data_IF_961211014832
#
_entry.id   IF_961211014832
#
_cell.length_a   1.000
_cell.length_b   1.000
_cell.length_c   1.000
_cell.angle_alpha   90.00
_cell.angle_beta   90.00
_cell.angle_gamma   90.00
#
_symmetry.space_group_name_H-M   'P 1'
#
loop_
_entity.id
_entity.type
_entity.pdbx_description
1 polymer ?
#
# COMPACT_ATOMS: atom_id res chain seq x y z
N UNK A 1 -5.04 20.01 -3.44
CA UNK A 1 -5.34 18.64 -2.50
C UNK A 1 -4.57 18.87 -1.76
N UNK A 2 -5.37 18.04 -0.73
CA UNK A 2 -4.07 17.38 0.24
C UNK A 2 -4.38 15.99 0.69
N UNK A 3 -2.80 15.98 1.10
CA UNK A 3 -2.41 14.28 0.92
C UNK A 3 -2.92 13.94 2.28
N UNK A 4 -2.85 12.55 2.83
CA UNK A 4 -2.72 11.89 4.17
C UNK A 4 -1.49 12.22 4.41
N UNK A 5 0.04 12.44 3.98
CA UNK A 5 0.74 12.56 4.73
C UNK A 5 1.54 14.09 3.42
N UNK A 6 2.84 14.33 5.00
CA UNK A 6 3.28 15.32 4.88
C UNK A 6 3.83 15.43 3.79
N UNK A 7 4.27 16.86 3.15
CA UNK A 7 5.03 17.10 1.57
C UNK A 7 5.29 15.97 0.30
N UNK A 8 3.76 15.43 0.32
CA UNK A 8 3.01 14.62 -0.97
C UNK A 8 2.97 15.50 -1.99
N UNK A 9 3.78 15.26 -3.26
CA UNK A 9 3.96 15.85 -4.75
C UNK A 9 2.10 16.27 -5.02
N UNK A 10 2.22 17.57 -5.30
CA UNK A 10 0.59 18.25 -5.63
C UNK A 10 0.54 18.50 -7.06
N UNK A 11 -0.37 18.36 -7.43
CA UNK A 11 -0.94 18.61 -8.92
C UNK A 11 -0.49 20.11 -9.31
N UNK A 12 -0.98 21.08 -7.93
CA UNK A 12 -0.61 22.53 -8.67
C UNK A 12 1.04 22.95 -8.81
N UNK A 13 1.72 22.12 -7.87
CA UNK A 13 3.35 22.49 -8.24
C UNK A 13 3.53 21.91 -9.61
N UNK A 14 3.02 20.85 -10.10
CA UNK A 14 2.75 20.65 -11.47
C UNK A 14 2.28 21.35 -12.44
N UNK A 15 0.94 22.26 -11.79
CA UNK A 15 0.46 23.00 -12.50
C UNK A 15 1.48 24.80 -13.36
N UNK A 16 2.62 25.02 -12.06
CA UNK A 16 3.06 25.94 -11.64
C UNK A 16 4.28 26.07 -12.57
N UNK A 17 4.43 24.79 -12.89
CA UNK A 17 5.72 24.12 -13.67
C UNK A 17 5.16 24.43 -15.03
N UNK A 18 4.06 24.26 -15.73
CA UNK A 18 3.16 23.85 -17.02
C UNK A 18 3.02 25.45 -17.10
N UNK A 19 2.47 26.29 -16.24
CA UNK A 19 2.12 27.56 -16.69
C UNK A 19 3.76 28.55 -16.92
N UNK A 20 4.51 28.32 -15.76
CA UNK A 20 6.01 28.78 -16.11
C UNK A 20 6.50 28.60 -18.23
N UNK A 21 6.33 27.16 -18.00
CA UNK A 21 6.83 27.02 -19.45
C UNK A 21 5.63 27.69 -20.54
N UNK A 22 4.65 27.53 -20.54
CA UNK A 22 3.61 28.30 -21.58
C UNK A 22 3.92 29.45 -21.24
N UNK A 23 4.15 30.07 -20.09
CA UNK A 23 4.60 31.81 -20.19
C UNK A 23 5.96 32.10 -20.92
N UNK A 24 6.73 31.13 -20.75
CA UNK A 24 8.29 31.58 -21.54
C UNK A 24 8.33 31.11 -23.07
N UNK A 25 7.43 30.04 -23.64
CA UNK A 25 6.61 29.66 -24.71
C UNK A 25 6.08 30.70 -25.54
N UNK A 26 5.16 31.51 -25.04
CA UNK A 26 4.32 32.55 -25.71
C UNK A 26 2.65 31.79 -25.67
N UNK A 27 2.84 30.66 -24.95
CA UNK A 27 1.56 29.83 -25.22
C UNK A 27 0.47 30.38 -24.00
N UNK A 28 -0.78 31.08 -24.87
CA UNK A 28 -1.79 31.54 -23.98
C UNK A 28 -2.70 31.02 -23.97
N UNK A 29 -3.06 29.68 -24.22
CA UNK A 29 -4.27 28.66 -23.99
C UNK A 29 -4.01 27.33 -24.47
N UNK A 30 -4.13 26.47 -23.03
CA UNK A 30 -4.47 25.14 -23.46
C UNK A 30 -5.87 24.78 -24.29
N UNK A 31 -5.80 23.71 -25.17
CA UNK A 31 -6.65 23.47 -25.56
C UNK A 31 -7.52 21.85 -25.32
N UNK A 32 -6.54 21.33 -25.24
CA UNK A 32 -6.99 19.82 -24.46
C UNK A 32 -5.86 19.54 -23.62
N UNK A 33 -6.67 18.37 -22.61
CA UNK A 33 -5.59 17.79 -21.76
C UNK A 33 -5.97 16.60 -22.04
N UNK A 34 -4.59 15.70 -22.28
CA UNK A 34 -5.14 14.45 -22.41
C UNK A 34 -4.38 13.19 -21.10
N UNK A 35 -5.34 13.07 -20.42
CA UNK A 35 -5.17 11.71 -19.16
C UNK A 35 -4.49 10.54 -19.61
N UNK A 36 -3.54 10.41 -19.42
CA UNK A 36 -2.43 9.01 -19.54
C UNK A 36 -2.37 8.15 -18.21
N UNK A 37 -3.02 7.35 -18.14
CA UNK A 37 -3.37 6.20 -16.78
C UNK A 37 -2.73 4.66 -17.69
N UNK A 38 -2.21 4.75 -18.76
CA UNK A 38 -2.08 3.37 -19.33
C UNK A 38 -0.89 2.60 -19.05
N UNK A 39 0.05 3.18 -17.86
CA UNK A 39 1.29 2.36 -17.29
C UNK A 39 0.74 1.16 -16.56
N UNK A 40 -0.72 1.50 -16.01
CA UNK A 40 -1.26 0.35 -15.29
C UNK A 40 -1.90 -0.57 -16.32
N UNK A 41 -2.00 -1.19 -16.35
CA UNK A 41 -2.89 -2.33 -17.92
C UNK A 41 -4.39 -2.83 -16.31
N UNK A 42 -5.33 -2.87 -17.09
CA UNK A 42 -6.47 -3.16 -16.88
C UNK A 42 -6.90 -4.49 -16.93
N UNK A 43 -7.72 -5.32 -15.74
CA UNK A 43 -9.36 -4.35 -15.31
C UNK A 43 -8.34 -3.37 -14.38
N UNK A 44 -9.27 -2.60 -13.35
CA UNK A 44 -8.21 -1.33 -12.53
C UNK A 44 -9.19 -1.92 -10.87
N UNK A 45 -9.98 -3.26 -10.90
CA UNK A 45 -10.70 -4.08 -9.77
C UNK A 45 -10.25 -5.00 -9.99
N UNK A 46 -9.86 -6.03 -9.10
CA UNK A 46 -9.80 -7.82 -8.57
C UNK A 46 -11.14 -7.78 -8.86
N UNK A 47 -11.60 -8.97 -9.35
CA UNK A 47 -12.33 -9.77 -9.52
C UNK A 47 -13.35 -10.25 -8.42
N UNK A 48 -12.26 -10.58 -6.87
CA UNK A 48 -12.72 -10.43 -6.10
C UNK A 48 -13.10 -9.87 -5.01
N UNK A 49 -12.78 -8.77 -4.61
CA UNK A 49 -13.05 -7.57 -4.30
C UNK A 49 -14.40 -6.90 -4.19
N UNK A 50 -14.86 -6.91 -3.21
CA UNK A 50 -16.35 -6.50 -2.75
C UNK A 50 -16.31 -4.95 -3.22
N UNK A 51 -17.56 -4.59 -3.89
CA UNK A 51 -17.54 -2.71 -3.67
C UNK A 51 -17.79 -1.97 -3.12
N UNK A 52 -18.13 -3.17 -2.09
CA UNK A 52 -18.32 -1.81 -0.62
C UNK A 52 -16.63 -1.60 0.05
N UNK A 53 -15.94 -2.28 -0.36
CA UNK A 53 -14.38 -2.02 0.17
C UNK A 53 -13.99 -0.37 -0.54
N UNK A 54 -14.64 -0.25 -1.78
CA UNK A 54 -14.72 1.08 -2.53
C UNK A 54 -15.63 2.38 -1.78
N UNK A 55 -16.81 2.46 -1.43
CA UNK A 55 -17.63 2.94 -0.61
C UNK A 55 -17.46 3.13 1.04
N UNK A 56 -16.84 2.36 1.30
CA UNK A 56 -16.24 2.20 2.50
C UNK A 56 -15.03 2.76 3.14
N UNK A 57 -14.39 3.13 1.83
CA UNK A 57 -12.82 4.06 1.77
C UNK A 57 -11.76 2.86 2.04
N UNK A 58 -11.68 1.88 1.80
CA UNK A 58 -10.50 0.75 2.28
C UNK A 58 -9.65 0.76 0.84
N UNK A 59 -10.10 0.94 -0.99
CA UNK A 59 -9.92 0.92 -1.97
C UNK A 59 -9.98 1.40 -2.79
N UNK A 60 -9.60 2.09 -3.40
CA UNK A 60 -9.77 2.62 -4.63
C UNK A 60 -9.50 2.03 -5.81
N UNK A 61 -10.16 2.35 -7.13
CA UNK A 61 -10.21 1.87 -8.52
C UNK A 61 -8.14 2.07 -8.43
N UNK A 62 -7.80 0.99 -9.26
CA UNK A 62 -5.95 0.54 -9.26
C UNK A 62 -5.85 1.80 -10.38
N UNK A 63 -5.23 2.58 -10.88
CA UNK A 63 -4.68 3.63 -11.84
C UNK A 63 -3.52 4.36 -11.40
N UNK A 64 -2.20 4.20 -12.85
CA UNK A 64 -1.43 5.04 -12.98
C UNK A 64 -1.69 6.20 -12.80
N UNK A 65 -2.55 7.18 -12.80
CA UNK A 65 -3.18 8.37 -12.47
C UNK A 65 -4.38 8.56 -11.61
N UNK A 66 -4.06 8.81 -10.56
CA UNK A 66 -5.07 8.94 -9.24
C UNK A 66 -4.38 10.09 -8.45
N UNK A 67 -4.97 10.75 -7.20
CA UNK A 67 -4.57 11.97 -6.35
C UNK A 67 -4.85 11.46 -4.98
N UNK A 68 -4.29 11.34 -4.27
CA UNK A 68 -5.02 11.70 -2.63
C UNK A 68 -5.35 10.21 -2.20
N UNK A 69 -5.33 9.13 -3.41
CA UNK A 69 -5.79 8.01 -3.45
C UNK A 69 -7.40 7.89 -3.55
N UNK A 70 -7.83 8.92 -4.29
CA UNK A 70 -9.20 9.19 -4.75
C UNK A 70 -9.82 9.26 -3.39
N UNK A 71 -9.76 9.50 -2.73
CA UNK A 71 -10.48 9.88 -1.27
C UNK A 71 -11.55 11.17 -1.34
N UNK A 72 -12.61 11.05 -0.89
CA UNK A 72 -13.80 12.37 -0.96
C UNK A 72 -13.21 13.21 0.05
N UNK A 73 -12.61 12.73 1.19
CA UNK A 73 -12.02 13.82 2.35
C UNK A 73 -10.07 13.23 1.81
N UNK A 74 -9.08 13.65 1.43
CA UNK A 74 -8.25 13.87 0.96
C UNK A 74 -7.08 13.78 2.22
N UNK A 75 -7.62 14.52 3.43
CA UNK A 75 -7.13 14.36 4.92
C UNK A 75 -7.66 13.01 5.43
N UNK A 76 -8.51 12.28 5.43
CA UNK A 76 -8.45 11.10 6.23
C UNK A 76 -7.99 9.69 5.69
N UNK A 77 -7.39 8.95 6.28
CA UNK A 77 -7.02 7.73 6.10
C UNK A 77 -7.94 6.88 5.60
N UNK A 78 -9.03 7.11 5.49
CA UNK A 78 -10.40 6.36 5.67
C UNK A 78 -11.48 7.01 5.11
N UNK A 79 -11.94 7.05 3.77
CA UNK A 79 -12.87 7.78 2.44
C UNK A 79 -13.45 7.15 1.74
N UNK A 80 -14.85 7.54 1.38
CA UNK A 80 -14.97 6.51 0.52
C UNK A 80 -14.37 7.25 -1.02
N UNK A 81 -14.42 5.81 -1.95
CA UNK A 81 -13.41 6.64 -3.19
C UNK A 81 -14.41 6.42 -4.17
N UNK A 82 -14.08 7.42 -5.43
CA UNK A 82 -14.87 7.11 -6.64
C UNK A 82 -14.77 5.79 -7.82
N UNK A 83 -15.81 5.83 -8.63
CA UNK A 83 -14.88 5.17 -9.51
C UNK A 83 -13.92 5.67 -10.47
N UNK A 84 -13.78 7.37 -10.41
CA UNK A 84 -13.47 7.35 -11.80
C UNK A 84 -12.06 8.66 -11.34
N UNK A 85 -11.41 7.54 -10.61
CA UNK A 85 -10.07 8.43 -10.30
C UNK A 85 -9.05 9.33 -11.63
N UNK A 86 -9.22 8.76 -12.70
CA UNK A 86 -8.44 9.43 -13.81
C UNK A 86 -9.02 10.93 -13.61
N UNK A 87 -10.15 10.53 -13.81
CA UNK A 87 -11.28 11.86 -14.45
C UNK A 87 -11.14 13.37 -13.40
N UNK A 88 -11.02 12.30 -12.01
CA UNK A 88 -10.97 13.55 -10.54
C UNK A 88 -9.43 14.29 -11.17
N UNK A 89 -8.42 13.39 -11.04
CA UNK A 89 -7.28 13.67 -11.61
C UNK A 89 -6.75 14.69 -12.54
N UNK A 90 -7.38 14.56 -13.72
CA UNK A 90 -7.48 15.61 -14.20
C UNK A 90 -8.50 16.80 -14.54
N UNK A 91 -9.32 17.03 -13.61
CA UNK A 91 -10.30 18.11 -12.99
C UNK A 91 -9.48 18.62 -12.56
N UNK A 92 -9.24 18.07 -10.99
CA UNK A 92 -7.83 18.95 -10.26
C UNK A 92 -6.74 19.76 -10.83
N UNK A 93 -6.25 18.76 -11.76
CA UNK A 93 -5.27 19.71 -12.81
C UNK A 93 -5.77 20.65 -13.85
N UNK A 94 -6.59 20.66 -14.33
CA UNK A 94 -7.41 21.87 -15.42
C UNK A 94 -8.00 22.91 -14.13
N UNK A 95 -8.29 22.64 -13.00
CA UNK A 95 -8.50 23.73 -11.83
C UNK A 95 -7.21 24.33 -11.75
N UNK A 96 -6.07 23.30 -11.00
CA UNK A 96 -4.84 24.09 -10.76
C UNK A 96 -3.60 25.19 -11.76
N UNK A 97 -4.32 24.64 -13.32
CA UNK A 97 -3.93 25.52 -14.50
C UNK A 97 -3.99 26.70 -14.80
N UNK A 98 -6.03 27.00 -14.33
CA UNK A 98 -6.27 28.49 -13.56
C UNK A 98 -6.75 28.66 -15.52
N UNK A 99 -6.63 30.17 -16.24
CA UNK A 99 -7.22 30.76 -16.96
C UNK A 99 -7.23 30.04 -18.37
N UNK A 100 -5.59 29.95 -18.37
CA UNK A 100 -5.00 29.15 -19.66
C UNK A 100 -5.44 27.78 -19.90
N UNK A 101 -5.95 26.86 -19.56
CA UNK A 101 -6.78 25.95 -19.44
C UNK A 101 -8.42 26.32 -19.32
N UNK A 102 -9.19 26.72 -18.87
CA UNK A 102 -10.29 27.42 -18.26
C UNK A 102 -11.30 26.55 -19.97
N UNK A 103 -11.31 26.47 -20.76
CA UNK A 103 -11.59 26.11 -21.94
C UNK A 103 -11.20 24.96 -22.86
N UNK A 104 -10.16 24.40 -21.82
CA UNK A 104 -9.41 22.90 -21.90
C UNK A 104 -10.53 21.67 -22.30
N UNK A 105 -10.87 20.86 -23.22
CA UNK A 105 -11.56 19.73 -22.99
C UNK A 105 -10.25 18.75 -22.68
N UNK A 106 -11.13 17.74 -21.59
CA UNK A 106 -10.28 17.25 -20.39
C UNK A 106 -10.74 15.62 -21.31
N UNK A 107 -9.77 14.22 -21.52
CA UNK A 107 -10.37 13.09 -22.16
C UNK A 107 -9.38 12.29 -21.59
N UNK A 108 -9.77 10.47 -21.24
CA UNK A 108 -8.44 10.08 -21.07
C UNK A 108 -7.82 9.57 -22.62
N UNK A 109 -6.31 9.12 -22.77
CA UNK A 109 -6.26 8.39 -23.91
C UNK A 109 -4.45 8.22 -23.75
N UNK A 110 -3.76 7.99 -24.99
CA UNK A 110 -2.67 7.59 -24.34
C UNK A 110 -1.54 8.35 -25.05
N UNK A 111 -0.35 8.79 -24.46
CA UNK A 111 0.69 9.97 -24.62
C UNK A 111 0.81 9.75 -26.32
N UNK A 112 0.83 10.53 -27.01
CA UNK A 112 1.84 10.48 -28.40
C UNK A 112 3.72 10.09 -28.01
N UNK A 113 4.15 9.68 -29.04
CA UNK A 113 5.07 8.79 -28.76
C UNK A 113 6.35 10.27 -28.47
N UNK A 114 6.12 11.33 -29.60
CA UNK A 114 6.73 11.94 -29.82
C UNK A 114 6.41 13.35 -29.21
N UNK A 115 5.74 13.15 -28.04
CA UNK A 115 5.79 14.16 -26.76
C UNK A 115 6.71 14.82 -25.90
N UNK A 116 7.14 16.40 -26.18
CA UNK A 116 7.90 17.00 -24.92
C UNK A 116 7.67 16.50 -23.62
N UNK A 117 8.46 16.26 -22.93
CA UNK A 117 8.19 16.62 -21.19
C UNK A 117 8.91 18.14 -20.98
N UNK A 118 7.82 19.03 -20.35
CA UNK A 118 7.73 20.63 -19.87
C UNK A 118 7.76 20.33 -18.84
N UNK A 119 7.35 19.39 -17.92
CA UNK A 119 6.98 19.58 -16.26
C UNK A 119 7.43 18.27 -15.94
N UNK A 120 7.57 17.69 -14.22
CA UNK A 120 7.62 17.02 -13.91
C UNK A 120 7.27 16.85 -12.15
N UNK A 121 6.51 16.34 -11.09
CA UNK A 121 6.45 16.44 -9.79
C UNK A 121 7.29 14.51 -9.59
N UNK A 122 8.24 14.06 -8.78
CA UNK A 122 8.40 13.13 -8.08
C UNK A 122 7.55 13.01 -7.22
N UNK A 123 7.46 11.71 -6.80
CA UNK A 123 6.58 11.35 -5.37
C UNK A 123 8.04 11.21 -4.29
N UNK A 124 7.79 11.44 -2.90
CA UNK A 124 8.43 10.82 -2.06
C UNK A 124 9.47 9.19 -2.35
N UNK A 125 10.20 8.94 -1.68
CA UNK A 125 11.21 7.49 -2.04
C UNK A 125 10.20 6.47 -1.76
N UNK A 126 10.36 5.65 -2.53
CA UNK A 126 9.68 4.12 -2.41
C UNK A 126 9.78 3.63 -0.29
N UNK A 127 11.01 4.01 -0.06
CA UNK A 127 11.29 3.51 1.15
C UNK A 127 9.95 4.21 2.33
N UNK A 128 9.32 5.69 1.39
CA UNK A 128 8.55 6.61 2.37
C UNK A 128 7.34 5.73 2.40
N UNK A 129 7.19 5.22 1.21
CA UNK A 129 5.46 4.47 1.03
C UNK A 129 5.41 3.58 1.56
N UNK A 130 6.56 2.53 1.56
CA UNK A 130 6.63 1.12 2.20
C UNK A 130 6.46 1.59 3.76
N UNK A 131 7.01 2.22 4.30
CA UNK A 131 6.86 2.60 5.91
C UNK A 131 5.01 3.16 6.06
N UNK A 132 4.92 4.27 5.37
CA UNK A 132 3.33 4.91 5.35
C UNK A 132 2.14 4.03 5.11
N UNK A 133 2.45 2.92 3.98
CA UNK A 133 1.37 1.73 3.89
C UNK A 133 1.58 0.79 4.39
N UNK A 134 2.95 0.63 5.38
CA UNK A 134 2.80 -0.63 6.64
C UNK A 134 1.66 -0.61 7.82
N UNK A 135 2.44 1.33 8.12
CA UNK A 135 1.78 1.92 9.25
C UNK A 135 0.19 1.79 9.08
N UNK A 136 -0.43 2.76 8.59
CA UNK A 136 -1.56 2.91 8.06
C UNK A 136 -2.38 1.34 7.53
N UNK A 137 -1.86 0.79 6.94
CA UNK A 137 -2.54 -0.38 5.88
C UNK A 137 -3.06 -0.03 5.10
N UNK A 138 -2.73 0.95 4.06
CA UNK A 138 -3.22 1.49 2.73
C UNK A 138 -3.18 0.69 1.50
N UNK A 139 -4.19 -0.12 1.69
CA UNK A 139 -4.39 -1.16 0.08
C UNK A 139 -4.28 -0.81 -0.86
N UNK A 140 -4.54 0.68 -1.59
CA UNK A 140 -4.03 1.23 -3.03
C UNK A 140 -2.19 1.76 -2.62
N UNK A 141 -2.21 2.07 -1.64
CA UNK A 141 -0.59 2.25 -2.19
C UNK A 141 -0.27 0.76 -2.08
N UNK A 142 -0.23 -0.39 -1.51
CA UNK A 142 0.17 -1.30 -1.52
C UNK A 142 -0.29 -2.24 -3.03
N UNK A 143 -1.41 -1.98 -3.69
CA UNK A 143 -1.06 -2.25 -5.11
C UNK A 143 -0.66 -1.76 -5.82
N UNK A 144 -0.40 -0.41 -6.25
CA UNK A 144 0.96 0.33 -7.04
C UNK A 144 2.19 -0.06 -6.62
N UNK A 145 2.59 -0.46 -5.39
CA UNK A 145 4.14 -1.14 -5.28
C UNK A 145 3.77 -2.77 -5.85
N UNK A 146 2.77 -3.46 -5.67
CA UNK A 146 2.67 -4.16 -6.42
C UNK A 146 3.19 -4.20 -8.03
N UNK A 147 2.13 -3.21 -8.59
CA UNK A 147 2.39 -2.88 -9.79
C UNK A 147 3.73 -2.34 -9.99
N UNK A 148 4.00 -1.76 -9.18
CA UNK A 148 5.66 -1.28 -9.65
C UNK A 148 6.86 -2.63 -9.86
N UNK A 149 6.82 -3.54 -8.75
CA UNK A 149 7.20 -4.68 -8.74
C UNK A 149 7.28 -5.56 -10.18
N UNK A 150 5.81 -5.59 -10.46
CA UNK A 150 5.73 -6.06 -11.94
C UNK A 150 6.30 -5.56 -13.00
N UNK A 151 6.38 -4.09 -13.15
CA UNK A 151 7.41 -3.35 -14.21
C UNK A 151 8.84 -3.38 -14.04
N UNK A 152 8.98 -3.54 -13.07
CA UNK A 152 10.50 -3.82 -12.67
C UNK A 152 11.21 -5.49 -12.69
N UNK A 153 10.24 -5.68 -12.62
CA UNK A 153 10.02 -7.55 -13.08
C UNK A 153 9.92 -7.79 -14.82
N UNK A 154 9.99 -6.32 -15.62
CA UNK A 154 9.56 -6.98 -17.05
C UNK A 154 8.36 -7.52 -17.12
N UNK A 155 7.14 -7.13 -16.51
CA UNK A 155 6.18 -7.60 -16.46
C UNK A 155 4.67 -6.92 -16.71
N UNK A 156 3.64 -7.00 -17.07
CA UNK A 156 2.47 -6.16 -17.18
C UNK A 156 2.31 -5.60 -15.57
N UNK A 157 2.09 -4.43 -15.62
CA UNK A 157 1.29 -3.98 -14.65
C UNK A 157 0.00 -4.16 -14.41
N UNK A 158 -0.63 -5.46 -14.31
CA UNK A 158 -1.84 -5.88 -14.65
C UNK A 158 -2.01 -6.37 -13.20
N UNK A 159 -3.08 -7.07 -12.37
CA UNK A 159 -3.33 -8.12 -11.45
C UNK A 159 -2.98 -9.39 -11.70
N UNK A 160 -2.88 -9.77 -13.22
CA UNK A 160 -2.38 -11.46 -13.66
C UNK A 160 -1.22 -11.38 -13.20
N UNK A 161 -0.05 -10.65 -13.38
CA UNK A 161 0.97 -10.40 -13.62
C UNK A 161 2.01 -10.69 -12.02
N UNK A 162 1.05 -10.12 -10.90
CA UNK A 162 1.35 -10.08 -9.46
C UNK A 162 2.03 -11.02 -8.60
N UNK A 163 1.77 -12.20 -8.96
CA UNK A 163 1.78 -13.52 -8.73
C UNK A 163 3.29 -14.16 -9.04
N UNK A 164 3.08 -13.93 -10.21
CA UNK A 164 4.24 -14.15 -10.84
C UNK A 164 5.80 -12.85 -10.35
N UNK A 165 5.29 -11.61 -10.37
CA UNK A 165 6.57 -10.65 -10.41
C UNK A 165 6.46 -10.71 -9.05
N UNK A 166 6.07 -10.99 -7.84
CA UNK A 166 6.39 -11.63 -6.00
C UNK A 166 7.19 -12.68 -6.33
N UNK A 167 6.86 -13.67 -6.98
CA UNK A 167 7.52 -14.83 -6.84
C UNK A 167 9.27 -14.82 -7.27
N UNK A 168 8.89 -14.08 -8.34
CA UNK A 168 10.41 -13.78 -9.26
C UNK A 168 11.27 -12.99 -8.00
N UNK A 169 10.49 -11.65 -7.63
CA UNK A 169 11.36 -10.96 -6.79
C UNK A 169 11.60 -11.95 -5.64
N UNK A 170 10.81 -12.60 -5.40
CA UNK A 170 11.60 -13.12 -4.07
C UNK A 170 12.45 -14.59 -4.03
N UNK A 171 12.61 -14.47 -5.71
CA UNK A 171 14.07 -15.99 -5.55
C UNK A 171 15.00 -15.77 -5.31
N UNK A 172 16.24 -14.54 -5.05
CA UNK A 172 17.20 -14.34 -4.50
C UNK A 172 17.02 -14.48 -3.24
N UNK A 173 15.57 -14.36 -2.28
CA UNK A 173 15.97 -15.19 -0.84
C UNK A 173 15.72 -16.21 -0.42
N UNK A 174 15.63 -17.39 -1.49
CA UNK A 174 15.34 -18.49 -1.46
C UNK A 174 14.12 -19.32 -0.51
N UNK A 175 13.16 -18.36 -0.12
CA UNK A 175 11.93 -18.94 -0.02
C UNK A 175 11.31 -19.49 -0.41
N UNK A 176 11.13 -20.83 -0.14
CA UNK A 176 9.74 -21.76 -0.85
C UNK A 176 8.46 -21.26 -1.25
N UNK A 177 8.36 -21.23 -2.39
CA UNK A 177 7.06 -19.98 -2.72
C UNK A 177 6.13 -21.01 -3.27
N UNK A 178 6.01 -22.45 -3.20
CA UNK A 178 5.45 -23.88 -3.31
C UNK A 178 4.08 -23.65 -2.53
N UNK A 179 3.19 -23.38 -2.95
CA UNK A 179 1.68 -23.57 -2.65
C UNK A 179 1.00 -21.79 -2.59
N UNK A 180 2.27 -21.17 -2.61
CA UNK A 180 1.76 -19.34 -2.88
C UNK A 180 0.98 -18.89 -3.47
N UNK A 181 -0.02 -18.59 -3.06
CA UNK A 181 -1.22 -17.48 -4.75
C UNK A 181 -1.06 -16.08 -4.35
N UNK A 182 -0.80 -15.34 -5.36
CA UNK A 182 -1.06 -13.88 -4.63
C UNK A 182 -1.75 -13.38 -5.64
N UNK A 183 -3.56 -12.56 -5.57
CA UNK A 183 -4.33 -12.29 -6.78
C UNK A 183 -3.61 -10.59 -6.64
N UNK A 184 -3.47 -10.11 -5.40
CA UNK A 184 -3.24 -8.41 -5.42
C UNK A 184 -2.22 -8.44 -4.49
N UNK A 185 -1.86 -7.22 -4.50
CA UNK A 185 -0.85 -6.42 -3.54
C UNK A 185 -1.04 -6.03 -2.14
N UNK A 186 -2.49 -6.14 -2.55
CA UNK A 186 -3.53 -5.57 -0.65
C UNK A 186 -3.39 -6.60 0.09
N UNK A 187 -3.52 -7.52 -0.28
CA UNK A 187 -4.45 -8.86 0.76
C UNK A 187 -5.57 -8.75 0.76
N UNK A 188 -6.05 -7.92 -0.23
CA UNK A 188 -7.89 -7.95 0.31
C UNK A 188 -8.49 -9.24 -0.50
N UNK A 189 -8.45 -9.49 -1.58
CA UNK A 189 -8.54 -10.61 -2.09
C UNK A 189 -8.39 -12.10 -1.06
N UNK A 190 -9.88 -12.57 -1.38
CA UNK A 190 -9.95 -14.01 -0.15
C UNK A 190 -9.33 -15.15 -0.93
N UNK A 191 -9.05 -15.00 -2.18
CA UNK A 191 -8.36 -16.07 -2.94
C UNK A 191 -6.80 -15.74 -2.56
N UNK A 192 -6.11 -15.16 -2.00
CA UNK A 192 -4.66 -15.46 -1.76
C UNK A 192 -4.31 -16.53 -0.64
N UNK A 193 -3.34 -16.83 -0.96
CA UNK A 193 -3.08 -18.09 0.20
C UNK A 193 -1.30 -17.94 0.28
N UNK A 194 -1.32 -18.08 1.70
CA UNK A 194 0.08 -17.83 2.00
C UNK A 194 0.25 -18.41 3.49
N UNK A 195 1.16 -19.35 3.52
CA UNK A 195 1.30 -20.47 4.30
C UNK A 195 2.08 -19.55 6.01
N UNK A 196 1.64 -19.45 7.01
CA UNK A 196 2.30 -18.93 8.14
C UNK A 196 3.74 -18.75 8.11
N UNK A 197 3.86 -20.13 7.55
CA UNK A 197 5.36 -20.36 7.40
C UNK A 197 6.17 -19.42 6.85
N UNK A 198 5.58 -19.44 5.40
CA UNK A 198 6.28 -18.40 4.45
C UNK A 198 6.44 -16.88 5.11
N UNK A 199 5.24 -16.36 5.87
CA UNK A 199 5.29 -15.28 6.55
C UNK A 199 6.87 -15.24 7.45
N UNK A 200 6.67 -15.80 8.42
CA UNK A 200 7.47 -16.65 9.43
C UNK A 200 8.82 -16.03 9.01
N UNK A 201 9.51 -17.11 7.83
CA UNK A 201 10.62 -17.01 6.84
C UNK A 201 11.03 -15.79 6.47
N UNK A 202 9.77 -15.03 5.81
CA UNK A 202 10.40 -13.69 4.89
C UNK A 202 10.57 -12.80 6.60
N UNK A 203 9.45 -12.66 7.55
CA UNK A 203 10.06 -11.91 8.77
C UNK A 203 11.55 -12.22 9.94
N UNK A 204 12.24 -13.37 9.43
CA UNK A 204 13.48 -13.88 9.54
C UNK A 204 14.41 -12.91 8.56
N UNK A 205 13.89 -12.32 7.14
CA UNK A 205 15.27 -11.94 6.70
C UNK A 205 14.39 -10.65 6.67
N UNK A 206 13.62 -9.97 7.24
CA UNK A 206 13.32 -8.56 7.46
C UNK A 206 14.34 -8.31 9.25
N UNK A 207 13.78 -9.32 10.11
CA UNK A 207 14.94 -9.13 11.24
C UNK A 207 16.21 -8.77 10.68
N UNK A 208 17.12 -10.05 10.30
CA UNK A 208 18.49 -9.82 10.12
C UNK A 208 18.89 -8.93 8.86
N UNK A 209 18.12 -7.82 8.12
CA UNK A 209 18.35 -6.82 7.64
C UNK A 209 18.68 -7.09 6.10
N UNK A 210 18.16 -8.13 5.51
CA UNK A 210 18.04 -8.79 4.17
C UNK A 210 18.14 -7.58 3.18
N UNK A 211 19.33 -7.42 2.89
CA UNK A 211 19.00 -6.23 1.28
C UNK A 211 18.87 -4.73 2.33
N UNK A 212 18.01 -4.38 1.52
CA UNK A 212 16.91 -3.19 2.08
C UNK A 212 15.72 -3.27 2.53
N UNK A 213 15.52 -4.87 3.49
CA UNK A 213 14.42 -5.12 4.55
C UNK A 213 14.17 -3.62 5.43
N UNK A 214 15.34 -3.20 5.99
CA UNK A 214 15.58 -2.51 7.30
C UNK A 214 13.99 -1.65 6.57
N UNK A 215 14.05 -0.93 6.36
CA UNK A 215 12.40 -0.36 5.65
C UNK A 215 11.26 -0.51 6.02
N UNK A 216 11.16 -2.26 6.06
CA UNK A 216 9.79 -2.60 6.01
C UNK A 216 10.02 -2.91 8.12
N UNK A 217 11.24 -3.72 8.20
CA UNK A 217 10.99 -3.38 9.92
C UNK A 217 11.06 -1.94 10.70
N UNK A 218 11.29 -0.96 9.69
CA UNK A 218 11.14 0.72 10.48
C UNK A 218 9.72 0.66 10.12
N UNK A 219 8.92 0.54 9.14
CA UNK A 219 7.74 0.75 9.04
C UNK A 219 6.90 -0.21 9.84
N UNK A 220 6.77 -1.49 10.47
CA UNK A 220 6.05 -2.33 11.29
C UNK A 220 5.13 -1.40 11.92
N UNK A 221 3.66 -1.72 12.17
CA UNK A 221 3.15 -0.84 12.95
C UNK A 221 3.99 -1.51 14.54
N UNK A 222 4.09 -0.74 15.81
CA UNK A 222 4.24 -1.21 16.95
C UNK A 222 2.83 -1.22 18.30
N UNK A 223 3.09 -2.49 18.93
CA UNK A 223 2.13 -3.18 20.02
C UNK A 223 2.22 -1.86 20.75
N UNK A 224 0.84 -1.01 21.04
CA UNK A 224 0.26 -0.06 21.55
C UNK A 224 0.88 1.16 21.74
N UNK A 225 1.57 1.46 20.68
CA UNK A 225 2.17 2.87 20.35
C UNK A 225 2.12 3.28 19.01
N UNK A 226 2.04 2.28 17.79
CA UNK A 226 1.74 2.89 16.20
C UNK A 226 1.23 2.39 15.84
N UNK A 227 0.79 2.95 14.46
CA UNK A 227 0.22 2.81 13.28
C UNK A 227 -1.19 1.82 14.10
N UNK A 228 -1.61 1.10 13.00
CA UNK A 228 -2.71 -0.95 13.26
C UNK A 228 -2.58 -0.98 14.32
N UNK A 229 -1.02 -1.02 14.83
CA UNK A 229 -1.25 -1.49 16.52
C UNK A 229 -1.68 -0.68 17.69
N UNK A 230 -1.68 1.18 17.43
CA UNK A 230 -1.78 2.32 18.32
C UNK A 230 -2.46 1.52 19.26
N UNK A 231 -3.86 1.14 19.42
CA UNK A 231 -5.38 1.00 20.35
C UNK A 231 -5.22 -0.36 20.54
N UNK A 232 -4.05 -1.54 20.10
CA UNK A 232 -4.15 -2.82 20.38
C UNK A 232 -2.96 -3.04 21.70
N UNK A 233 -2.76 -4.02 22.09
CA UNK A 233 -2.44 -4.69 23.42
C UNK A 233 -2.55 -3.60 24.65
N UNK A 234 -3.70 -3.51 24.69
CA UNK A 234 -3.97 -2.62 26.34
C UNK A 234 -4.38 -3.80 27.27
N UNK A 235 -4.86 -3.16 28.33
CA UNK A 235 -5.31 -3.95 29.55
C UNK A 235 -4.37 -4.96 30.17
N UNK A 236 -4.71 -6.68 30.16
CA UNK A 236 -4.29 -7.24 30.23
C UNK A 236 -2.90 -8.26 29.56
N UNK A 237 -2.80 -7.42 28.08
CA UNK A 237 -1.63 -7.25 27.33
C UNK A 237 -0.57 -6.38 27.46
N UNK A 238 -1.31 -5.29 28.01
CA UNK A 238 -0.05 -4.25 28.48
C UNK A 238 1.57 -4.61 28.50
N UNK A 239 1.86 -4.88 29.02
CA UNK A 239 3.39 -5.95 29.35
C UNK A 239 4.02 -5.92 28.28
N UNK A 240 3.43 -6.40 26.82
CA UNK A 240 4.03 -6.68 25.26
C UNK A 240 4.23 -5.41 24.52
N UNK A 241 3.14 -4.10 25.64
CA UNK A 241 3.26 -2.58 25.15
C UNK A 241 5.30 -1.99 24.19
N UNK A 242 5.41 -2.28 23.52
CA UNK A 242 6.38 -1.34 22.81
C UNK A 242 7.48 -2.75 21.98
N UNK A 243 6.80 -3.66 22.57
CA UNK A 243 7.82 -5.11 22.02
C UNK A 243 7.39 -6.03 20.86
N UNK A 244 6.32 -5.43 20.45
CA UNK A 244 6.05 -6.22 19.03
C UNK A 244 5.66 -5.64 18.15
N UNK A 245 5.95 -6.00 17.20
CA UNK A 245 6.40 -5.19 15.84
C UNK A 245 6.10 -5.95 14.91
N UNK A 246 4.55 -5.86 14.13
CA UNK A 246 3.59 -6.64 13.30
C UNK A 246 3.13 -6.17 12.24
N UNK A 247 2.49 -6.19 11.11
CA UNK A 247 1.42 -6.38 10.56
C UNK A 247 0.40 -7.14 10.81
N UNK A 248 -0.60 -6.02 10.70
CA UNK A 248 -1.96 -6.77 10.74
C UNK A 248 -2.80 -7.04 9.52
N UNK A 249 -3.61 -8.17 9.35
CA UNK A 249 -4.49 -8.76 7.58
C UNK A 249 -5.80 -8.78 8.49
N UNK A 250 -6.94 -7.68 7.92
CA UNK A 250 -7.91 -8.38 8.33
C UNK A 250 -8.91 -8.02 7.07
N UNK A 251 -9.65 -9.33 6.42
CA UNK A 251 -10.79 -9.43 5.45
C UNK A 251 -12.14 -10.04 6.24
N UNK A 252 -13.37 -10.18 5.59
CA UNK A 252 -14.65 -10.21 5.84
C UNK A 252 -14.32 -11.82 6.26
N UNK A 253 -13.41 -12.86 6.24
CA UNK A 253 -12.66 -14.22 6.31
C UNK A 253 -11.72 -14.14 7.10
N UNK A 254 -11.77 -13.56 7.39
CA UNK A 254 -9.90 -13.31 8.25
C UNK A 254 -8.87 -12.03 9.18
N UNK A 255 -8.58 -12.60 10.23
CA UNK A 255 -7.65 -11.61 10.97
C UNK A 255 -6.34 -12.17 11.42
N UNK A 256 -5.42 -11.57 10.53
CA UNK A 256 -3.88 -11.99 11.18
C UNK A 256 -3.11 -11.24 11.17
N UNK A 257 -2.06 -11.48 12.00
CA UNK A 257 -1.18 -10.77 12.47
C UNK A 257 0.42 -11.60 12.48
N UNK A 258 1.03 -10.81 12.06
CA UNK A 258 2.78 -11.56 11.53
C UNK A 258 4.14 -11.04 11.61
N UNK A 259 4.73 -10.79 12.13
CA UNK A 259 5.83 -10.14 12.52
C UNK A 259 7.34 -10.63 13.76
N UNK A 260 7.88 -9.61 14.41
CA UNK A 260 8.90 -9.73 15.30
C UNK A 260 8.35 -9.59 16.95
N UNK A 261 8.75 -10.47 17.74
CA UNK A 261 8.55 -9.98 18.74
C UNK A 261 10.02 -10.21 19.66
N UNK A 262 10.07 -8.79 20.74
CA UNK A 262 11.55 -8.55 21.53
C UNK A 262 10.66 -9.40 22.99
N UNK A 263 10.97 -11.11 23.05
CA UNK A 263 10.20 -10.96 24.17
C UNK A 263 11.18 -10.65 25.29
N UNK A 264 10.17 -11.07 26.16
CA UNK A 264 10.79 -10.36 28.26
C UNK A 264 11.96 -10.70 28.44
N UNK A 265 12.84 -12.04 27.74
CA UNK A 265 13.76 -12.51 28.28
C UNK A 265 14.85 -12.36 27.11
N UNK A 266 14.55 -11.66 26.21
CA UNK A 266 15.58 -10.87 25.52
C UNK A 266 15.71 -11.40 23.88
N UNK A 267 15.26 -12.77 23.90
CA UNK A 267 14.51 -13.78 22.29
C UNK A 267 14.01 -12.73 21.47
N UNK A 268 14.71 -12.63 20.57
CA UNK A 268 13.76 -12.24 19.35
C UNK A 268 12.64 -13.59 18.49
N UNK A 269 11.81 -13.30 19.04
CA UNK A 269 10.51 -14.53 17.99
C UNK A 269 9.93 -13.48 16.48
N UNK A 270 9.85 -14.88 15.99
CA UNK A 270 9.25 -14.26 14.66
C UNK A 270 7.75 -15.27 14.40
N UNK A 271 6.77 -14.70 14.01
CA UNK A 271 5.27 -15.34 14.69
C UNK A 271 4.61 -14.80 13.12
N UNK A 272 3.58 -15.84 12.86
CA UNK A 272 3.03 -15.52 11.82
C UNK A 272 1.32 -16.24 12.60
N UNK A 273 0.34 -15.13 13.10
CA UNK A 273 -1.10 -16.09 13.43
C UNK A 273 -2.17 -15.21 12.62
N UNK A 274 -2.87 -16.96 11.86
CA UNK A 274 -4.00 -16.35 11.30
C UNK A 274 -5.24 -17.25 11.83
N UNK A 275 -6.10 -15.82 12.07
CA UNK A 275 -7.52 -16.98 12.70
C UNK A 275 -8.66 -16.30 11.33
N UNK A 276 -9.15 -17.80 10.61
CA UNK A 276 -9.46 -17.97 9.09
C UNK A 276 -11.12 -18.58 9.52
N UNK A 277 -11.86 -18.06 8.93
CA UNK A 277 -13.30 -18.76 8.40
C UNK A 277 -14.22 -17.66 8.53
N UNK A 278 -15.17 -18.30 9.79
CA UNK A 278 -16.53 -17.50 10.43
C UNK A 278 -15.51 -16.64 11.84
N UNK A 279 -14.76 -15.55 11.17
CA UNK A 279 -14.68 -14.89 12.92
C UNK A 279 -15.02 -14.00 12.94
N UNK A 280 -15.25 -13.62 14.34
CA UNK A 280 -15.44 -12.61 15.00
C UNK A 280 -14.47 -11.75 15.25
N UNK A 281 -14.92 -10.48 16.03
CA UNK A 281 -14.25 -9.18 16.27
C UNK A 281 -13.30 -9.61 17.45
N UNK A 282 -14.06 -10.70 18.18
CA UNK A 282 -12.94 -10.63 19.34
C UNK A 282 -11.67 -11.89 18.64
N UNK A 283 -11.85 -11.94 17.37
CA UNK A 283 -10.24 -12.98 17.25
C UNK A 283 -9.51 -12.23 17.23
N UNK A 284 -9.43 -10.71 17.16
CA UNK A 284 -8.39 -9.47 17.45
C UNK A 284 -7.57 -9.63 18.73
N UNK A 285 -8.57 -9.57 19.86
CA UNK A 285 -8.39 -9.71 21.47
C UNK A 285 -7.35 -11.01 21.47
N UNK A 286 -7.98 -12.22 20.81
CA UNK A 286 -7.42 -13.42 21.11
C UNK A 286 -5.75 -13.54 20.50
N UNK A 287 -5.69 -12.96 19.33
CA UNK A 287 -4.10 -12.70 18.61
C UNK A 287 -3.58 -12.17 19.60
N UNK A 288 -3.95 -10.92 20.16
CA UNK A 288 -2.88 -10.35 21.01
C UNK A 288 -2.64 -10.85 22.56
N UNK A 289 -3.85 -11.34 23.19
CA UNK A 289 -3.22 -12.50 23.92
C UNK A 289 -2.60 -13.36 23.79
N UNK A 290 -2.57 -14.01 22.30
CA UNK A 290 -1.47 -15.13 21.79
C UNK A 290 -0.61 -14.48 21.79
N UNK A 291 -0.07 -13.62 21.03
CA UNK A 291 1.52 -13.00 20.93
C UNK A 291 1.55 -12.70 22.25
N UNK A 292 0.84 -11.57 23.09
CA UNK A 292 1.32 -11.27 24.47
C UNK A 292 2.19 -12.67 25.30
N UNK A 293 1.59 -14.18 25.41
CA UNK A 293 1.84 -14.91 25.49
C UNK A 293 3.07 -15.66 25.12
N UNK A 294 3.29 -15.49 23.80
CA UNK A 294 4.91 -15.44 22.80
C UNK A 294 5.80 -14.39 23.76
N UNK A 295 5.43 -13.50 23.73
CA UNK A 295 6.05 -12.46 24.22
C UNK A 295 6.83 -12.68 26.13
N UNK A 296 6.16 -13.49 26.81
CA UNK A 296 6.06 -13.86 28.00
C UNK A 296 6.89 -15.07 28.45
N UNK A 297 6.32 -16.19 27.31
CA UNK A 297 7.31 -17.42 27.03
C UNK A 297 8.85 -17.63 26.61
N UNK A 298 9.13 -16.32 25.60
CA UNK A 298 10.51 -15.76 25.32
C UNK A 298 11.14 -17.53 24.31
N UNK A 299 12.13 -18.00 25.20
CA UNK A 299 13.31 -19.35 24.15
C UNK A 299 12.63 -20.07 25.07
N UNK A 300 11.73 -20.30 25.63
CA UNK A 300 11.13 -21.63 26.07
C UNK A 300 9.84 -21.85 24.96
N UNK A 301 9.66 -21.09 24.08
CA UNK A 301 8.53 -21.34 22.69
C UNK A 301 9.57 -21.90 21.67
N UNK A 302 10.89 -22.04 21.51
CA UNK A 302 11.71 -22.42 20.55
C UNK A 302 12.75 -23.65 21.22
N UNK A 303 12.39 -24.39 21.84
CA UNK A 303 12.75 -25.73 22.40
C UNK A 303 12.80 -27.16 21.52
N UNK A 304 12.44 -26.77 20.43
CA UNK A 304 12.19 -28.21 19.72
C UNK A 304 12.56 -28.11 18.18
#
# INVERSE_FOLDING_TARGET
>A
QQSVYKDAPKLSDLAVQVNAWASANGVTKINKITLDSTLFADPKWEASWERTEQTQGYMSEVSALQVDGDRTNPQAETSPRSTTPVANAGKYFKSALGAIAKTATVSEGKLPMNSTKIATVSSQPISVWIKHMLQVSDNTEAEFLARLVAIKGGLSASFSSIDLAIKKALLPTKIDTTGVVIKDGSGLSDNNRVAPVVLAKFMKLVLNGYADFDVIKQGLPVAHESGSLSARFGGANIDAAGHIFAKTGWIKKGYTLAGIIKAQDGTDLLFAIYALGDVKPEAKDAIDTLATAFYRCGNKLSNE
#
